data_IF_463878570585
#
_entry.id   IF_463878570585
#
_cell.length_a   1.000
_cell.length_b   1.000
_cell.length_c   1.000
_cell.angle_alpha   90.00
_cell.angle_beta   90.00
_cell.angle_gamma   90.00
#
_symmetry.space_group_name_H-M   'P 1'
#
loop_
_entity.id
_entity.type
_entity.pdbx_description
1 polymer ?
#
# COMPACT_ATOMS: atom_id res chain seq x y z
N UNK A 1 39.30 -21.17 61.87
CA UNK A 1 39.18 -20.64 60.56
C UNK A 1 38.35 -20.39 59.71
N UNK A 2 36.85 -20.59 60.33
CA UNK A 2 35.50 -20.25 59.88
C UNK A 2 34.75 -19.41 59.90
N UNK A 3 35.12 -17.95 60.14
CA UNK A 3 34.20 -17.00 60.63
C UNK A 3 34.27 -15.74 59.38
N UNK A 4 34.79 -16.30 57.86
CA UNK A 4 35.28 -15.64 56.90
C UNK A 4 33.63 -15.60 56.08
N UNK A 5 33.27 -16.70 55.76
CA UNK A 5 32.27 -17.14 54.61
C UNK A 5 31.02 -16.94 54.64
N UNK A 6 30.80 -16.03 56.41
CA UNK A 6 29.12 -16.01 56.74
C UNK A 6 28.35 -14.66 56.26
N UNK A 7 29.39 -13.55 55.87
CA UNK A 7 28.41 -12.60 56.09
C UNK A 7 28.32 -12.21 54.27
N UNK A 8 29.28 -12.78 53.70
CA UNK A 8 29.23 -12.85 52.13
C UNK A 8 27.65 -14.02 51.78
N UNK A 9 27.50 -15.04 51.99
CA UNK A 9 26.03 -15.78 52.11
C UNK A 9 25.03 -14.77 52.33
N UNK A 10 24.85 -14.22 53.82
CA UNK A 10 23.81 -13.26 54.34
C UNK A 10 23.54 -12.17 53.14
N UNK A 11 24.59 -11.57 52.28
CA UNK A 11 24.16 -10.17 51.79
C UNK A 11 23.71 -10.86 50.57
N UNK A 12 24.33 -11.94 49.97
CA UNK A 12 23.24 -13.07 48.87
C UNK A 12 21.99 -12.93 49.31
N UNK A 13 21.50 -13.75 50.23
CA UNK A 13 20.21 -13.87 50.49
C UNK A 13 19.23 -12.51 50.48
N UNK A 14 19.24 -11.61 50.66
CA UNK A 14 18.81 -10.46 51.63
C UNK A 14 18.89 -9.84 50.06
N UNK A 15 19.93 -9.79 49.59
CA UNK A 15 20.19 -9.47 47.28
C UNK A 15 18.91 -10.07 46.65
N UNK A 16 18.80 -11.79 46.81
CA UNK A 16 17.84 -12.45 46.21
C UNK A 16 16.66 -12.07 46.55
N UNK A 17 16.13 -11.97 48.17
CA UNK A 17 14.89 -11.44 48.66
C UNK A 17 14.33 -10.60 48.18
N UNK A 18 15.73 -9.09 47.75
CA UNK A 18 14.70 -7.86 47.55
C UNK A 18 14.48 -8.41 45.89
N UNK A 19 14.90 -8.61 45.22
CA UNK A 19 15.03 -8.83 43.57
C UNK A 19 13.75 -9.42 43.86
N UNK A 20 13.47 -10.67 44.05
CA UNK A 20 12.16 -11.37 44.32
C UNK A 20 10.95 -10.74 44.71
N UNK A 21 11.05 -9.87 45.78
CA UNK A 21 10.12 -8.83 45.88
C UNK A 21 9.33 -8.09 44.99
N UNK A 22 10.72 -7.47 44.44
CA UNK A 22 10.19 -6.46 43.54
C UNK A 22 10.07 -7.05 42.48
N UNK A 23 10.21 -8.13 41.77
CA UNK A 23 9.54 -8.86 40.95
C UNK A 23 8.24 -9.27 41.13
N UNK A 24 7.99 -9.86 42.24
CA UNK A 24 6.68 -9.99 42.61
C UNK A 24 5.60 -8.45 42.62
N UNK A 25 6.28 -7.35 43.18
CA UNK A 25 5.34 -6.31 42.69
C UNK A 25 5.02 -5.78 41.45
N UNK A 26 6.00 -6.20 40.62
CA UNK A 26 6.20 -5.50 38.79
C UNK A 26 5.06 -6.56 38.48
N UNK A 27 4.86 -8.17 39.17
CA UNK A 27 4.12 -8.88 38.06
C UNK A 27 2.42 -8.87 39.05
N UNK A 28 2.14 -8.12 40.33
CA UNK A 28 0.80 -8.08 40.81
C UNK A 28 0.48 -6.48 40.74
N UNK A 29 1.11 -5.57 40.22
CA UNK A 29 0.42 -4.26 39.78
C UNK A 29 0.29 -4.19 38.06
N UNK A 30 -1.06 -4.75 37.88
CA UNK A 30 -1.98 -4.66 36.52
C UNK A 30 -1.55 -3.41 35.90
N UNK A 31 -1.16 -2.18 36.61
CA UNK A 31 -0.65 -1.07 36.03
C UNK A 31 0.16 -1.06 35.10
N UNK A 32 1.43 -1.47 35.53
CA UNK A 32 2.87 -1.89 34.96
C UNK A 32 2.47 -2.71 33.68
N UNK A 33 1.80 -3.75 33.39
CA UNK A 33 1.58 -4.29 32.53
C UNK A 33 0.81 -2.98 31.00
N UNK A 34 -0.56 -2.28 31.83
CA UNK A 34 -0.84 -1.10 30.68
C UNK A 34 -0.16 -0.33 30.03
N UNK A 35 0.68 0.09 30.79
CA UNK A 35 1.98 0.92 30.70
C UNK A 35 2.75 0.44 28.92
N UNK A 36 3.21 -1.13 29.67
CA UNK A 36 4.26 -1.71 28.69
C UNK A 36 3.10 -2.01 27.56
N UNK A 37 2.36 -2.67 27.42
CA UNK A 37 1.18 -2.88 26.70
C UNK A 37 1.01 -1.74 25.62
N UNK A 38 0.73 -0.60 26.65
CA UNK A 38 0.28 0.56 25.58
C UNK A 38 1.75 1.52 25.10
N UNK A 39 3.32 1.28 25.76
CA UNK A 39 4.59 1.94 24.54
C UNK A 39 4.61 1.19 23.83
N UNK A 40 4.31 -0.59 23.86
CA UNK A 40 4.42 -1.41 22.84
C UNK A 40 3.70 -1.45 21.70
N UNK A 41 2.65 -1.14 21.54
CA UNK A 41 1.51 -0.60 20.58
C UNK A 41 1.78 0.71 20.06
N UNK A 42 2.28 1.70 20.21
CA UNK A 42 3.21 2.64 19.73
C UNK A 42 3.97 2.54 19.23
N UNK A 43 5.50 1.80 19.37
CA UNK A 43 6.27 1.08 19.15
C UNK A 43 6.16 0.32 17.89
N UNK A 44 4.84 -0.38 18.00
CA UNK A 44 4.50 -1.43 16.52
C UNK A 44 4.08 -0.23 15.71
N UNK A 45 2.75 0.95 16.32
CA UNK A 45 2.12 1.54 14.92
C UNK A 45 3.39 2.63 14.62
N UNK A 46 4.14 3.42 15.60
CA UNK A 46 5.28 4.08 14.73
C UNK A 46 6.32 3.04 13.92
N UNK A 47 6.30 1.76 13.90
CA UNK A 47 6.92 1.09 13.09
C UNK A 47 6.18 0.66 11.59
N UNK A 48 5.10 0.67 12.25
CA UNK A 48 3.79 0.23 10.90
C UNK A 48 4.12 1.84 10.09
N UNK A 49 4.17 2.88 10.65
CA UNK A 49 3.76 3.76 10.06
C UNK A 49 5.42 4.19 9.16
N UNK A 50 6.13 3.76 9.81
CA UNK A 50 7.58 4.02 9.09
C UNK A 50 7.98 2.74 8.37
N UNK A 51 7.45 1.66 8.19
CA UNK A 51 7.68 0.67 6.89
C UNK A 51 6.97 0.96 6.09
N UNK A 52 5.23 1.40 6.33
CA UNK A 52 4.73 1.79 4.94
C UNK A 52 5.10 3.17 4.60
N UNK A 53 5.51 4.43 4.83
CA UNK A 53 6.35 5.15 4.70
C UNK A 53 7.13 4.61 3.55
N UNK A 54 8.01 3.53 3.84
CA UNK A 54 9.26 3.54 3.27
C UNK A 54 8.87 2.86 1.80
N UNK A 55 7.74 1.58 1.76
CA UNK A 55 7.20 1.25 1.02
C UNK A 55 6.38 1.88 -0.20
N UNK A 56 5.27 3.05 0.38
CA UNK A 56 4.97 3.98 -0.44
C UNK A 56 6.17 4.54 -0.97
N UNK A 57 7.03 5.04 -0.52
CA UNK A 57 8.43 5.67 -1.63
C UNK A 57 8.90 5.11 -2.17
N UNK A 58 9.37 4.04 -2.20
CA UNK A 58 9.87 3.11 -2.92
C UNK A 58 9.32 2.39 -4.26
N UNK A 59 7.55 2.42 -3.65
CA UNK A 59 6.82 2.61 -5.00
C UNK A 59 6.56 3.49 -5.81
N UNK A 60 6.98 4.54 -5.10
CA UNK A 60 6.77 6.47 -5.99
C UNK A 60 7.79 5.99 -7.14
N UNK A 61 8.70 5.66 -6.50
CA UNK A 61 10.15 5.64 -7.14
C UNK A 61 10.80 5.02 -7.97
N UNK A 62 10.06 3.78 -7.91
CA UNK A 62 9.83 2.33 -9.18
C UNK A 62 9.47 2.62 -10.51
N UNK A 63 10.26 2.09 -11.57
CA UNK A 63 10.49 2.46 -12.71
C UNK A 63 9.69 0.83 -13.35
N UNK A 64 9.50 0.85 -14.76
CA UNK A 64 8.74 -0.34 -15.81
C UNK A 64 9.60 -1.51 -15.49
N UNK A 65 10.68 -1.44 -14.81
CA UNK A 65 11.45 -2.50 -14.86
C UNK A 65 10.82 -3.44 -13.40
N UNK A 66 10.40 -2.92 -12.22
CA UNK A 66 10.12 -2.86 -11.00
C UNK A 66 8.15 -3.50 -11.34
N UNK A 67 7.59 -2.49 -11.96
CA UNK A 67 6.23 -2.43 -12.26
C UNK A 67 6.00 -4.28 -12.81
N UNK A 68 6.88 -4.42 -14.21
CA UNK A 68 6.87 -5.68 -14.70
C UNK A 68 6.93 -6.87 -13.40
N UNK A 69 7.65 -6.72 -12.00
CA UNK A 69 7.89 -7.78 -11.32
C UNK A 69 6.84 -7.77 -10.05
N UNK A 70 6.03 -6.75 -9.98
CA UNK A 70 4.74 -5.98 -8.76
C UNK A 70 3.95 -7.28 -9.32
N UNK A 71 2.25 -7.61 -8.46
CA UNK A 71 1.99 -7.94 -7.92
C UNK A 71 0.84 -6.88 -8.84
N UNK A 72 -0.64 -7.29 -9.00
CA UNK A 72 -1.86 -6.66 -9.29
C UNK A 72 -1.51 -5.32 -8.44
N UNK A 73 -1.90 -6.08 -7.07
CA UNK A 73 -2.60 -4.73 -5.78
C UNK A 73 -1.30 -3.73 -5.28
N UNK A 74 -0.13 -4.17 -5.98
CA UNK A 74 1.10 -3.29 -6.10
C UNK A 74 1.03 -2.35 -6.76
N UNK A 75 0.84 -2.91 -8.20
CA UNK A 75 0.40 -2.02 -9.54
C UNK A 75 -0.95 -1.34 -9.35
N UNK A 76 -1.96 -1.27 -8.86
CA UNK A 76 -3.05 -0.52 -8.38
C UNK A 76 -2.18 0.48 -7.15
N UNK A 77 -1.46 0.43 -6.16
CA UNK A 77 -0.94 1.29 -5.67
C UNK A 77 -0.13 1.96 -6.13
N UNK A 78 0.48 1.93 -7.06
CA UNK A 78 1.62 2.37 -8.23
C UNK A 78 0.80 3.26 -8.88
N UNK A 79 -0.38 2.69 -9.78
CA UNK A 79 -0.92 3.28 -9.84
C UNK A 79 -2.06 5.39 -9.15
N UNK A 80 -2.55 4.25 -8.30
CA UNK A 80 -2.72 5.75 -6.84
C UNK A 80 -1.85 6.75 -6.87
N UNK A 81 -0.46 6.32 -6.69
CA UNK A 81 0.55 7.52 -6.34
C UNK A 81 0.76 8.34 -7.82
N UNK A 82 1.17 7.49 -9.27
CA UNK A 82 0.67 8.20 -10.29
C UNK A 82 -0.13 9.19 -10.48
N UNK A 83 -1.59 9.02 -10.89
CA UNK A 83 -2.88 9.67 -10.57
C UNK A 83 -2.60 10.64 -9.21
N UNK A 84 -2.43 10.73 -8.11
CA UNK A 84 -1.96 11.69 -7.29
C UNK A 84 -0.88 12.72 -7.65
N UNK A 85 0.11 12.50 -8.08
CA UNK A 85 0.96 12.93 -8.21
C UNK A 85 0.70 13.69 -9.42
N UNK A 86 0.01 13.38 -10.42
CA UNK A 86 -0.71 13.93 -11.94
C UNK A 86 -1.20 14.73 -11.40
N UNK A 87 -1.74 14.92 -10.00
CA UNK A 87 -2.99 15.86 -9.64
C UNK A 87 -4.44 15.72 -9.53
N UNK A 88 -4.53 14.22 -9.41
CA UNK A 88 -6.21 13.87 -9.51
C UNK A 88 -6.40 13.57 -7.89
N UNK A 89 -7.35 13.53 -7.42
CA UNK A 89 -8.05 12.99 -6.52
C UNK A 89 -8.44 11.62 -6.43
N UNK A 90 -8.23 10.59 -5.56
CA UNK A 90 -8.16 8.85 -6.47
C UNK A 90 -8.78 8.50 -5.37
N UNK A 91 -9.72 7.63 -5.18
CA UNK A 91 -10.21 6.53 -4.47
C UNK A 91 -10.79 5.50 -4.88
N UNK A 92 -10.05 4.31 -3.96
CA UNK A 92 -10.27 2.85 -4.54
C UNK A 92 -11.35 2.45 -4.16
N UNK A 93 -11.70 1.35 -5.57
CA UNK A 93 -13.05 0.58 -5.13
C UNK A 93 -13.25 -0.55 -4.57
N UNK A 94 -14.06 -1.09 -3.90
CA UNK A 94 -14.29 -2.16 -3.19
C UNK A 94 -14.00 -3.42 -3.67
N UNK A 95 -12.99 -3.76 -2.88
CA UNK A 95 -12.05 -5.15 -3.14
C UNK A 95 -12.85 -6.66 -3.57
N UNK A 96 -14.12 -6.66 -3.31
CA UNK A 96 -15.00 -7.52 -3.80
C UNK A 96 -16.64 -6.92 -4.75
N UNK A 97 -16.76 -7.42 -5.62
CA UNK A 97 -17.74 -6.82 -6.38
C UNK A 97 -17.51 -5.67 -6.99
N UNK A 98 -16.18 -5.60 -7.41
CA UNK A 98 -15.79 -4.46 -8.38
C UNK A 98 -16.51 -5.31 -10.00
N UNK A 99 -17.18 -3.74 -10.27
CA UNK A 99 -17.40 -4.72 -11.57
C UNK A 99 -16.55 -3.84 -12.81
N UNK A 100 -15.18 -4.38 -12.25
CA UNK A 100 -14.21 -4.04 -13.36
C UNK A 100 -13.22 -2.49 -13.25
N UNK A 101 -13.47 -1.89 -12.02
CA UNK A 101 -12.32 -0.66 -11.70
C UNK A 101 -12.01 -0.73 -10.44
N UNK A 102 -10.46 -0.68 -10.39
CA UNK A 102 -9.54 -0.72 -8.91
C UNK A 102 -9.54 0.86 -8.80
N UNK A 103 -9.67 2.05 -9.63
CA UNK A 103 -9.80 3.28 -8.61
C UNK A 103 -11.00 4.07 -9.67
N UNK A 104 -10.82 5.01 -8.94
CA UNK A 104 -11.89 6.25 -9.53
C UNK A 104 -11.17 7.36 -9.18
N UNK A 105 -10.85 8.01 -10.19
CA UNK A 105 -9.66 9.19 -10.46
C UNK A 105 -10.97 10.54 -10.42
N UNK A 106 -10.65 11.98 -9.95
CA UNK A 106 -11.22 13.27 -10.28
C UNK A 106 -10.14 14.21 -10.60
N UNK A 107 -10.75 14.77 -11.40
CA UNK A 107 -9.58 15.81 -11.55
C UNK A 107 -10.73 16.97 -12.81
N UNK A 108 -10.77 18.43 -12.56
CA UNK A 108 -12.11 19.48 -12.58
C UNK A 108 -13.00 19.06 -12.66
N UNK A 109 -13.31 18.53 -11.62
CA UNK A 109 -14.76 17.56 -11.84
C UNK A 109 -15.66 16.63 -12.43
N UNK A 110 -14.03 15.99 -13.47
CA UNK A 110 -14.55 14.94 -14.44
C UNK A 110 -13.94 13.74 -13.37
N UNK A 111 -15.01 12.88 -13.26
CA UNK A 111 -15.03 11.72 -12.57
C UNK A 111 -14.42 10.31 -13.37
N UNK A 112 -12.99 9.60 -13.37
CA UNK A 112 -12.94 8.81 -14.41
C UNK A 112 -12.36 7.69 -13.43
N UNK A 113 -13.13 6.48 -14.51
CA UNK A 113 -13.05 5.40 -13.99
C UNK A 113 -11.26 4.90 -14.09
N UNK A 114 -10.81 4.09 -13.59
CA UNK A 114 -9.48 3.24 -13.63
C UNK A 114 -9.77 1.77 -13.96
N UNK A 115 -9.61 0.99 -14.65
CA UNK A 115 -8.85 -0.48 -14.72
C UNK A 115 -6.96 -0.46 -14.96
N UNK A 116 -6.56 -1.05 -14.25
CA UNK A 116 -5.43 -1.28 -13.67
C UNK A 116 -4.96 -3.55 -14.30
N UNK A 117 -4.79 -3.21 -15.48
CA UNK A 117 -4.01 -4.73 -15.74
C UNK A 117 -2.44 -5.05 -15.62
N UNK A 118 -2.09 -5.40 -14.96
CA UNK A 118 -0.70 -5.77 -14.66
C UNK A 118 -0.37 -6.90 -15.65
N UNK A 119 -0.36 -7.20 -16.63
CA UNK A 119 0.25 -8.71 -16.88
C UNK A 119 0.96 -9.37 -18.19
N UNK A 120 1.76 -10.40 -18.21
CA UNK A 120 2.61 -10.56 -19.29
C UNK A 120 2.48 -10.73 -20.58
N UNK A 121 1.36 -11.00 -21.04
CA UNK A 121 0.69 -10.88 -22.32
C UNK A 121 -0.01 -9.56 -22.74
N UNK A 122 -0.09 -9.23 -24.13
CA UNK A 122 -0.73 -8.33 -24.47
C UNK A 122 -2.41 -8.52 -23.63
N UNK A 123 -3.04 -7.02 -23.45
CA UNK A 123 -4.36 -6.99 -23.06
C UNK A 123 -5.21 -6.56 -24.25
N UNK A 124 -6.63 -7.89 -23.66
CA UNK A 124 -7.54 -7.71 -25.15
C UNK A 124 -8.48 -6.77 -24.45
N UNK A 125 -10.05 -7.49 -25.12
CA UNK A 125 -11.19 -6.37 -25.15
C UNK A 125 -12.07 -6.71 -23.62
N UNK A 126 -11.45 -7.53 -23.04
CA UNK A 126 -12.37 -7.68 -21.55
C UNK A 126 -11.92 -6.60 -20.85
N UNK A 127 -10.68 -6.32 -20.75
CA UNK A 127 -10.37 -5.17 -19.76
C UNK A 127 -11.13 -3.95 -19.99
N UNK A 128 -11.19 -3.44 -21.71
CA UNK A 128 -12.08 -2.35 -22.12
C UNK A 128 -13.49 -2.39 -21.24
N UNK A 129 -14.20 -3.62 -21.77
CA UNK A 129 -15.65 -4.33 -21.06
C UNK A 129 -15.90 -3.81 -19.91
N UNK A 130 -15.17 -4.16 -18.91
CA UNK A 130 -14.78 -4.31 -18.01
C UNK A 130 -15.01 -2.36 -17.31
N UNK A 131 -13.89 -2.21 -17.88
CA UNK A 131 -13.83 -0.36 -17.43
C UNK A 131 -15.56 0.59 -18.23
N UNK A 132 -15.96 0.08 -19.59
CA UNK A 132 -16.89 0.40 -19.75
C UNK A 132 -18.21 0.37 -18.78
N UNK A 133 -18.72 -1.12 -18.30
CA UNK A 133 -19.35 -1.50 -17.62
C UNK A 133 -19.48 -0.85 -15.82
N UNK A 134 -18.00 -0.66 -15.09
CA UNK A 134 -17.48 0.60 -14.34
C UNK A 134 -17.93 1.43 -14.60
N UNK A 135 -17.14 2.04 -15.72
CA UNK A 135 -17.77 3.56 -15.87
C UNK A 135 -19.68 3.77 -15.66
N UNK A 136 -20.45 3.16 -16.26
CA UNK A 136 -21.80 3.48 -15.78
C UNK A 136 -22.14 3.07 -14.81
N UNK A 137 -21.64 1.54 -13.59
CA UNK A 137 -21.95 1.81 -12.64
C UNK A 137 -22.02 2.89 -11.74
N UNK A 138 -20.82 3.50 -11.39
CA UNK A 138 -20.00 4.31 -10.61
C UNK A 138 -20.22 5.75 -11.09
N UNK A 139 -21.34 6.03 -12.21
CA UNK A 139 -21.50 7.38 -12.55
C UNK A 139 -20.30 8.16 -12.81
N UNK A 140 -18.92 7.61 -13.94
CA UNK A 140 -18.55 8.01 -14.02
C UNK A 140 -18.34 8.66 -15.32
N UNK A 141 -17.68 10.05 -16.23
CA UNK A 141 -17.70 9.98 -17.83
C UNK A 141 -16.75 9.46 -18.49
N UNK A 142 -15.52 9.34 -18.02
CA UNK A 142 -14.61 8.65 -18.65
C UNK A 142 -14.08 7.33 -17.76
N UNK A 143 -13.09 6.69 -18.55
CA UNK A 143 -12.71 5.46 -18.32
C UNK A 143 -11.75 5.34 -18.69
N UNK A 144 -10.43 5.07 -18.25
CA UNK A 144 -8.62 4.56 -18.15
C UNK A 144 -8.57 2.78 -18.39
N UNK A 145 -7.93 2.54 -19.35
CA UNK A 145 -7.41 1.15 -18.89
C UNK A 145 -6.16 1.50 -18.81
N UNK A 146 -5.39 0.92 -17.77
CA UNK A 146 -3.83 1.36 -17.99
C UNK A 146 -3.13 -0.22 -17.75
N UNK A 147 -1.90 -0.30 -18.60
CA UNK A 147 -0.99 -1.32 -18.09
C UNK A 147 0.08 -1.21 -18.47
N UNK A 148 1.20 -2.67 -17.89
CA UNK A 148 2.28 -2.63 -18.14
C UNK A 148 2.80 -2.67 -19.91
N UNK A 149 1.60 -3.26 -20.54
CA UNK A 149 1.78 -4.23 -21.51
C UNK A 149 1.33 -3.24 -22.67
N UNK A 150 0.84 -3.45 -23.74
CA UNK A 150 0.29 -3.62 -25.18
C UNK A 150 -1.23 -3.71 -25.22
N UNK A 151 -1.93 -3.17 -25.52
CA UNK A 151 -3.36 -3.74 -26.41
C UNK A 151 -3.27 -4.20 -27.29
N UNK A 152 -4.06 -5.31 -27.58
CA UNK A 152 -4.53 -5.69 -29.07
C UNK A 152 -5.22 -5.08 -30.23
N UNK A 153 -5.29 -5.13 -31.27
CA UNK A 153 -6.03 -4.47 -31.48
C UNK A 153 -7.22 -4.38 -31.80
N UNK A 154 -8.41 -5.29 -31.49
CA UNK A 154 -9.62 -5.56 -31.14
C UNK A 154 -9.57 -4.70 -29.69
N UNK A 155 -8.46 -4.42 -28.62
CA UNK A 155 -8.91 -3.73 -27.39
C UNK A 155 -8.92 -2.36 -27.81
N UNK A 156 -7.89 -1.59 -28.54
CA UNK A 156 -8.10 -0.36 -29.28
C UNK A 156 -9.46 -0.37 -29.80
N UNK A 157 -9.29 -1.05 -30.65
CA UNK A 157 -10.94 -0.41 -31.81
C UNK A 157 -12.16 -0.56 -30.38
N UNK A 158 -12.20 -1.43 -29.77
CA UNK A 158 -13.20 -0.87 -28.67
C UNK A 158 -12.91 -0.29 -27.88
N UNK A 159 -12.53 0.25 -27.35
CA UNK A 159 -11.54 1.46 -26.62
C UNK A 159 -12.11 2.78 -27.54
N UNK A 160 -11.89 3.41 -28.42
CA UNK A 160 -12.13 4.03 -29.77
C UNK A 160 -13.24 4.35 -29.80
N UNK A 161 -14.23 2.96 -29.71
CA UNK A 161 -16.06 3.34 -30.12
C UNK A 161 -16.45 3.54 -28.12
N UNK A 162 -16.09 3.35 -27.70
CA UNK A 162 -16.69 3.77 -25.96
C UNK A 162 -16.14 5.19 -25.40
N UNK A 163 -14.85 5.41 -26.14
CA UNK A 163 -14.28 7.13 -25.15
C UNK A 163 -13.31 6.39 -24.26
N UNK A 164 -12.77 5.32 -24.30
CA UNK A 164 -12.62 4.68 -23.11
C UNK A 164 -10.35 4.94 -23.36
N UNK A 165 -10.04 5.68 -22.35
CA UNK A 165 -8.38 6.23 -23.08
C UNK A 165 -7.80 4.75 -22.41
N UNK A 166 -6.76 4.77 -23.48
CA UNK A 166 -5.37 3.78 -23.39
C UNK A 166 -4.50 4.03 -23.15
N UNK A 167 -3.94 3.50 -21.47
CA UNK A 167 -2.35 3.68 -21.23
C UNK A 167 -1.47 2.22 -21.17
N UNK A 168 -1.31 2.34 -22.43
CA UNK A 168 -0.14 1.18 -22.57
C UNK A 168 1.54 1.44 -21.95
N UNK A 169 2.01 0.28 -22.07
CA UNK A 169 3.86 0.76 -21.75
C UNK A 169 4.16 1.99 -22.05
N UNK A 170 4.01 2.43 -23.02
CA UNK A 170 4.62 3.64 -23.54
C UNK A 170 4.39 4.84 -22.98
N UNK A 171 2.53 4.74 -23.09
CA UNK A 171 2.07 5.95 -22.49
C UNK A 171 2.10 5.70 -20.94
N UNK A 172 2.74 4.84 -20.13
CA UNK A 172 2.68 4.21 -18.43
C UNK A 172 3.76 5.64 -18.30
N UNK A 173 5.06 5.20 -19.32
CA UNK A 173 6.51 5.39 -18.90
C UNK A 173 6.32 6.69 -19.11
N UNK A 174 5.73 7.40 -20.30
CA UNK A 174 5.41 9.20 -19.96
C UNK A 174 5.43 9.51 -19.17
N UNK A 175 3.55 9.01 -18.59
CA UNK A 175 3.06 9.89 -17.26
C UNK A 175 3.80 9.39 -16.04
N UNK A 176 4.76 8.28 -15.94
CA UNK A 176 5.91 8.33 -15.00
C UNK A 176 6.90 9.15 -15.09
N UNK A 177 7.46 9.84 -15.94
CA UNK A 177 8.56 10.82 -16.22
C UNK A 177 7.84 11.90 -16.09
N UNK A 178 6.45 12.34 -16.26
CA UNK A 178 5.87 13.53 -15.76
C UNK A 178 5.61 13.54 -14.12
N UNK A 179 5.66 12.74 -13.73
CA UNK A 179 5.46 12.46 -11.86
C UNK A 179 6.81 12.85 -11.45
N UNK A 180 7.99 12.28 -11.94
CA UNK A 180 9.40 12.44 -11.59
C UNK A 180 10.15 13.79 -11.72
N UNK A 181 9.80 14.69 -12.33
CA UNK A 181 9.85 16.06 -12.43
C UNK A 181 10.30 16.62 -11.45
N UNK A 182 10.96 18.08 -10.87
CA UNK A 182 11.32 18.84 -9.84
C UNK A 182 10.23 19.32 -9.38
N UNK A 183 9.25 18.85 -8.62
CA UNK A 183 8.84 19.81 -7.86
C UNK A 183 8.88 21.28 -7.37
#
# INVERSE_FOLDING_TARGET
MARRKSSKSLLNDSLFAAILAVVIVLLVVPWIWKIVIGIAALICAALYVYLFRQRMERLRASGMLEIDRMDGEAFEQKLWLVFQDLGYAVQATPYRGDWGADLIVVKDDIRTVVQAKRYSKPVGLKAVQEAVTARAKYNCTHSIVVTNNFFTAQARELAFHNGTELWDRDKLVEMLKRTMGPK
#
